data_IF_312070696099
#
_entry.id   IF_312070696099
#
_cell.length_a   1.000
_cell.length_b   1.000
_cell.length_c   1.000
_cell.angle_alpha   90.00
_cell.angle_beta   90.00
_cell.angle_gamma   90.00
#
_symmetry.space_group_name_H-M   'P 1'
#
loop_
_entity.id
_entity.type
_entity.pdbx_description
1 polymer ?
#
# COMPACT_ATOMS: atom_id res chain seq x y z
N UNK A 1 -6.08 0.45 -17.94
CA UNK A 1 -5.16 0.92 -19.23
C UNK A 1 -4.29 -0.08 -19.77
N UNK A 2 -4.08 -0.74 -20.87
CA UNK A 2 -3.36 -1.83 -21.96
C UNK A 2 -1.91 -0.70 -22.18
N UNK A 3 -0.93 -1.16 -21.34
CA UNK A 3 0.06 -0.33 -22.25
C UNK A 3 0.94 -1.39 -23.29
N UNK A 4 1.50 -0.99 -24.34
CA UNK A 4 1.95 -2.06 -25.47
C UNK A 4 3.78 -1.75 -25.03
N UNK A 5 4.46 -2.71 -24.93
CA UNK A 5 5.99 -3.00 -25.75
C UNK A 5 5.86 -4.37 -26.02
N UNK A 6 7.07 -3.28 -26.97
CA UNK A 6 7.17 -4.95 -28.13
C UNK A 6 6.24 -5.47 -28.85
N UNK A 7 4.89 -4.83 -29.22
CA UNK A 7 3.68 -5.65 -30.04
C UNK A 7 3.17 -6.38 -29.10
N UNK A 8 3.49 -6.47 -27.88
CA UNK A 8 2.69 -6.87 -26.82
C UNK A 8 1.86 -6.63 -25.87
N UNK A 9 0.64 -6.41 -25.64
CA UNK A 9 -0.31 -5.71 -24.48
C UNK A 9 0.01 -6.67 -23.20
N UNK A 10 0.50 -5.78 -22.59
CA UNK A 10 0.99 -5.66 -21.04
C UNK A 10 -0.54 -5.71 -20.17
N UNK A 11 -1.12 -6.58 -20.07
CA UNK A 11 -2.17 -6.40 -18.88
C UNK A 11 -1.06 -6.69 -17.42
N UNK A 12 -1.19 -5.16 -16.67
CA UNK A 12 -0.51 -4.60 -15.94
C UNK A 12 -1.42 -5.13 -14.92
N UNK A 13 -1.60 -6.20 -13.79
CA UNK A 13 -2.58 -6.73 -12.91
C UNK A 13 -2.93 -5.30 -12.29
N UNK A 14 -4.01 -5.11 -11.93
CA UNK A 14 -4.61 -4.23 -10.74
C UNK A 14 -4.87 -4.75 -9.49
N UNK A 15 -4.50 -4.29 -8.64
CA UNK A 15 -4.27 -4.93 -7.51
C UNK A 15 -5.91 -4.36 -6.71
N UNK A 16 -6.79 -6.07 -7.14
CA UNK A 16 -7.54 -5.57 -6.47
C UNK A 16 -7.22 -6.69 -5.21
N UNK A 17 -7.87 -5.59 -4.03
CA UNK A 17 -7.88 -5.96 -3.13
C UNK A 17 -9.03 -7.05 -2.69
N UNK A 18 -9.00 -8.27 -2.77
CA UNK A 18 -10.19 -9.42 -2.76
C UNK A 18 -10.92 -8.40 -1.39
N UNK A 19 -11.42 -7.70 -1.65
CA UNK A 19 -12.82 -7.93 -0.67
C UNK A 19 -13.99 -8.95 -1.49
N UNK A 20 -13.50 -9.72 -1.83
CA UNK A 20 -14.62 -10.30 -2.53
C UNK A 20 -15.62 -10.99 -2.24
N UNK A 21 -16.46 -11.18 -2.66
CA UNK A 21 -17.91 -12.22 -2.48
C UNK A 21 -17.25 -14.02 -2.57
N UNK A 22 -16.85 -14.47 -2.08
CA UNK A 22 -16.67 -15.89 -2.14
C UNK A 22 -17.36 -16.60 -2.85
N UNK A 23 -18.74 -15.87 -3.09
CA UNK A 23 -19.88 -16.64 -3.60
C UNK A 23 -19.66 -16.54 -5.18
N UNK A 24 -18.87 -15.91 -5.56
CA UNK A 24 -18.56 -15.37 -7.47
C UNK A 24 -17.13 -16.08 -8.06
N UNK A 25 -16.63 -17.02 -7.31
CA UNK A 25 -15.50 -17.68 -7.23
C UNK A 25 -15.90 -18.93 -8.01
N UNK A 26 -15.03 -18.77 -9.12
CA UNK A 26 -15.68 -19.58 -10.41
C UNK A 26 -17.06 -19.86 -11.41
N UNK A 27 -17.41 -18.68 -10.73
CA UNK A 27 -19.00 -18.32 -11.45
C UNK A 27 -18.61 -17.95 -13.09
N UNK A 28 -17.53 -17.30 -13.68
CA UNK A 28 -17.52 -17.39 -14.99
C UNK A 28 -15.86 -16.74 -15.27
N UNK A 29 -15.72 -16.22 -16.56
CA UNK A 29 -14.06 -16.03 -16.69
C UNK A 29 -13.67 -15.07 -16.20
N UNK A 30 -14.40 -13.92 -15.76
CA UNK A 30 -13.64 -12.97 -14.86
C UNK A 30 -13.79 -13.28 -13.33
N UNK A 31 -14.25 -14.22 -13.10
CA UNK A 31 -14.11 -14.48 -11.65
C UNK A 31 -13.47 -16.07 -11.89
N UNK A 32 -12.32 -16.65 -12.10
CA UNK A 32 -12.03 -18.06 -12.05
C UNK A 32 -12.08 -18.51 -10.98
N UNK A 33 -11.90 -20.02 -10.63
CA UNK A 33 -11.74 -20.84 -9.54
C UNK A 33 -10.45 -20.79 -9.80
N UNK A 34 -9.90 -20.45 -8.22
CA UNK A 34 -8.32 -20.04 -7.89
C UNK A 34 -8.18 -21.79 -7.87
N UNK A 35 -7.61 -22.43 -8.01
CA UNK A 35 -7.18 -23.83 -8.20
C UNK A 35 -6.14 -23.64 -6.88
N UNK A 36 -6.32 -24.18 -5.85
CA UNK A 36 -6.02 -24.43 -4.30
C UNK A 36 -4.45 -24.61 -5.25
N UNK A 37 -3.48 -23.73 -4.58
CA UNK A 37 -1.96 -24.27 -4.77
C UNK A 37 -1.54 -25.43 -4.49
N UNK A 38 -1.20 -26.12 -5.08
CA UNK A 38 -0.61 -27.49 -4.82
C UNK A 38 0.42 -27.55 -3.65
N UNK A 39 0.22 -28.24 -2.30
CA UNK A 39 1.29 -28.23 -1.49
C UNK A 39 2.85 -27.98 -2.04
N UNK A 40 3.32 -27.04 -1.97
CA UNK A 40 4.78 -26.92 -2.68
C UNK A 40 5.51 -27.60 -1.44
N UNK A 41 7.17 -28.09 -2.31
CA UNK A 41 8.40 -28.52 -1.25
C UNK A 41 8.65 -27.43 -0.41
N UNK A 42 9.27 -27.84 0.81
CA UNK A 42 10.20 -27.07 1.26
C UNK A 42 11.05 -26.25 0.36
N UNK A 43 11.87 -26.68 0.01
CA UNK A 43 13.04 -26.37 -1.62
C UNK A 43 12.22 -25.45 -2.57
N UNK A 44 11.08 -25.76 -2.94
CA UNK A 44 10.53 -24.74 -3.98
C UNK A 44 9.58 -23.92 -3.24
N UNK A 45 9.45 -23.69 -1.88
CA UNK A 45 8.76 -22.47 -0.93
C UNK A 45 9.79 -21.69 -0.64
N UNK A 46 11.53 -22.25 -0.58
CA UNK A 46 12.36 -21.04 -0.04
C UNK A 46 12.76 -20.67 -1.24
N UNK A 47 12.67 -21.34 -2.71
CA UNK A 47 13.27 -20.37 -4.35
C UNK A 47 12.25 -19.25 -4.41
N UNK A 48 10.95 -19.52 -4.04
CA UNK A 48 10.03 -18.19 -3.93
C UNK A 48 10.32 -17.24 -3.25
N UNK A 49 10.18 -17.67 -1.96
CA UNK A 49 10.67 -16.38 -0.91
C UNK A 49 12.03 -15.87 -1.24
N UNK A 50 13.38 -16.63 -1.86
CA UNK A 50 14.02 -15.61 -2.46
C UNK A 50 13.84 -14.92 -3.34
N UNK A 51 12.86 -15.06 -4.44
CA UNK A 51 12.56 -14.44 -5.54
C UNK A 51 11.63 -13.07 -4.95
N UNK A 52 10.88 -13.27 -3.82
CA UNK A 52 10.05 -12.25 -3.42
C UNK A 52 11.47 -11.27 -2.43
N UNK A 53 12.20 -11.83 -1.80
CA UNK A 53 12.58 -10.62 -0.90
C UNK A 53 13.83 -10.11 -1.59
N UNK A 54 14.21 -10.57 -2.72
CA UNK A 54 15.24 -9.65 -3.54
C UNK A 54 14.04 -8.84 -4.76
N UNK A 55 13.33 -8.80 -4.53
CA UNK A 55 12.44 -7.46 -4.78
C UNK A 55 12.18 -7.05 -4.07
N UNK A 56 11.93 -6.86 -2.95
CA UNK A 56 11.78 -5.70 -2.14
C UNK A 56 12.68 -4.89 -1.99
N UNK A 57 12.37 -3.67 -2.57
CA UNK A 57 13.54 -1.93 -2.28
C UNK A 57 13.11 -1.52 -0.67
N UNK A 58 13.96 -0.68 -0.57
CA UNK A 58 14.19 0.08 0.82
C UNK A 58 12.47 1.28 1.07
N UNK A 59 11.82 1.76 -0.29
CA UNK A 59 11.20 1.97 -0.29
C UNK A 59 9.67 1.21 0.01
N UNK A 60 9.67 0.17 0.36
CA UNK A 60 8.50 -0.65 0.10
C UNK A 60 8.48 -0.74 1.87
N UNK A 61 9.34 -0.69 2.32
CA UNK A 61 9.56 -1.52 3.87
C UNK A 61 9.03 -0.10 4.56
N UNK A 62 8.18 -1.00 6.09
CA UNK A 62 7.42 0.06 6.68
C UNK A 62 8.69 0.53 7.30
N UNK A 63 8.38 2.29 7.82
CA UNK A 63 9.64 2.91 9.18
C UNK A 63 8.87 2.44 10.16
N UNK A 64 9.52 1.33 10.92
CA UNK A 64 8.89 1.03 12.08
C UNK A 64 9.81 1.80 13.51
N UNK A 65 10.64 2.22 12.60
CA UNK A 65 12.12 2.66 13.33
C UNK A 65 12.09 4.18 13.62
N UNK A 66 11.06 4.86 13.48
CA UNK A 66 10.84 6.26 13.53
C UNK A 66 11.01 6.63 14.99
N UNK A 67 12.01 7.77 15.44
CA UNK A 67 12.12 8.11 16.92
C UNK A 67 10.59 8.46 17.68
N UNK A 68 10.32 8.57 18.66
CA UNK A 68 8.95 8.83 19.32
C UNK A 68 9.04 10.61 19.22
N UNK A 69 10.12 10.89 19.96
CA UNK A 69 10.23 12.95 19.53
C UNK A 69 10.53 13.65 18.33
N UNK A 70 10.62 12.68 17.17
CA UNK A 70 10.73 13.21 16.02
C UNK A 70 9.09 13.23 15.55
N UNK A 71 8.29 12.29 15.91
CA UNK A 71 6.89 12.10 15.50
C UNK A 71 6.41 13.07 16.32
N UNK A 72 6.69 13.20 17.39
CA UNK A 72 6.00 14.15 18.50
C UNK A 72 6.22 15.52 17.36
N UNK A 73 7.58 15.78 17.37
CA UNK A 73 7.72 17.71 16.78
C UNK A 73 6.85 17.64 15.48
N UNK A 74 7.15 16.65 14.64
CA UNK A 74 6.42 16.70 13.10
C UNK A 74 4.26 17.40 13.48
N UNK A 75 4.12 16.61 14.93
CA UNK A 75 2.51 17.26 14.93
C UNK A 75 2.61 18.19 15.81
N UNK A 76 3.58 18.61 16.55
CA UNK A 76 3.28 19.95 16.95
C UNK A 76 3.74 20.68 16.00
N UNK A 77 4.65 20.83 15.27
CA UNK A 77 4.79 21.70 14.04
C UNK A 77 3.63 22.15 13.05
N UNK A 78 2.48 20.68 12.83
CA UNK A 78 1.69 20.56 11.97
C UNK A 78 0.34 21.52 12.77
N UNK A 79 0.22 21.17 13.74
CA UNK A 79 -1.01 21.56 15.10
C UNK A 79 -0.72 23.52 15.03
N UNK A 80 1.07 23.96 15.31
CA UNK A 80 1.05 25.09 15.46
C UNK A 80 1.62 25.78 14.04
N UNK A 81 1.94 25.53 13.03
CA UNK A 81 1.31 26.01 11.69
C UNK A 81 -0.34 26.19 11.18
N UNK A 82 -0.67 25.17 11.47
CA UNK A 82 -2.44 25.27 11.66
C UNK A 82 -2.57 26.58 12.75
N UNK A 83 -2.46 26.95 13.98
CA UNK A 83 -2.99 27.98 14.65
C UNK A 83 -2.47 29.31 14.17
N UNK A 84 -1.59 29.29 13.72
CA UNK A 84 -1.07 30.55 13.40
C UNK A 84 -1.77 30.49 11.95
N UNK A 85 -1.93 29.51 10.75
CA UNK A 85 -2.46 30.04 9.59
C UNK A 85 -4.04 30.08 10.46
N UNK A 86 -4.81 29.91 10.54
CA UNK A 86 -5.96 30.33 11.24
C UNK A 86 -6.68 31.62 12.22
N UNK A 87 -5.42 31.63 12.91
CA UNK A 87 -5.39 32.96 13.33
C UNK A 87 -6.76 33.52 14.37
N UNK A 88 -7.49 32.47 14.76
CA UNK A 88 -8.42 31.83 15.30
C UNK A 88 -8.47 31.45 16.69
N UNK A 89 -9.14 31.85 17.84
CA UNK A 89 -9.11 31.51 19.33
C UNK A 89 -10.17 30.00 19.17
N UNK A 90 -9.71 29.44 19.44
CA UNK A 90 -10.38 27.97 19.50
C UNK A 90 -9.70 26.71 20.77
N UNK A 91 -11.04 26.57 21.57
CA UNK A 91 -10.93 25.80 22.43
C UNK A 91 -10.08 24.58 22.63
N UNK A 92 -9.05 24.16 23.78
CA UNK A 92 -8.37 23.07 23.91
C UNK A 92 -8.35 22.09 23.78
N UNK A 93 -9.96 21.71 23.85
CA UNK A 93 -10.37 20.40 22.96
C UNK A 93 -10.27 19.89 21.87
N UNK A 94 -10.45 21.14 20.84
CA UNK A 94 -10.56 20.95 19.58
C UNK A 94 -9.08 20.52 18.80
N UNK A 95 -8.18 21.38 19.77
CA UNK A 95 -6.61 21.28 19.38
C UNK A 95 -6.11 19.59 19.80
N UNK A 96 -6.41 19.23 21.01
CA UNK A 96 -6.46 17.85 21.62
C UNK A 96 -6.91 17.09 20.75
N UNK A 97 -8.17 17.11 19.73
CA UNK A 97 -8.99 16.41 19.32
C UNK A 97 -7.98 16.35 17.47
N UNK A 98 -7.76 17.67 16.84
CA UNK A 98 -6.74 18.16 16.01
C UNK A 98 -5.23 17.21 15.87
N UNK A 99 -4.95 16.96 17.18
CA UNK A 99 -3.66 16.12 17.23
C UNK A 99 -3.83 14.85 16.92
N UNK A 100 -4.68 13.78 18.12
CA UNK A 100 -5.59 12.82 17.72
C UNK A 100 -5.66 12.53 16.09
N UNK A 101 -6.38 13.19 15.65
CA UNK A 101 -6.37 13.06 14.32
C UNK A 101 -5.15 13.12 13.28
N UNK A 102 -4.22 13.38 13.93
CA UNK A 102 -2.95 13.63 12.74
C UNK A 102 -2.42 12.19 13.50
N UNK A 103 -2.11 12.11 14.57
CA UNK A 103 -1.26 10.65 15.31
C UNK A 103 -2.35 9.68 14.82
N UNK A 104 -3.56 9.73 14.34
CA UNK A 104 -4.34 8.47 13.75
C UNK A 104 -4.12 8.04 12.16
N UNK A 105 -3.70 9.34 11.71
CA UNK A 105 -3.72 9.09 9.97
C UNK A 105 -2.00 8.68 10.25
N UNK A 106 -1.07 9.06 10.21
CA UNK A 106 0.20 8.96 10.53
C UNK A 106 0.41 7.50 10.93
N UNK A 107 -0.80 6.46 11.93
CA UNK A 107 -0.48 5.39 12.34
C UNK A 107 -1.13 4.65 11.18
N UNK A 108 -2.09 4.95 10.93
CA UNK A 108 -3.30 4.42 9.28
C UNK A 108 -1.81 4.26 8.52
N UNK A 109 -1.40 5.39 8.66
CA UNK A 109 -0.50 5.46 6.71
C UNK A 109 0.34 4.63 7.36
N UNK A 110 1.24 4.19 8.05
CA UNK A 110 1.71 3.22 8.68
C UNK A 110 1.83 1.85 8.77
N UNK A 111 0.22 1.65 8.80
CA UNK A 111 -0.51 0.37 9.01
C UNK A 111 -0.85 -0.43 7.51
N UNK A 112 -1.07 0.73 6.43
CA UNK A 112 -1.05 0.37 4.92
C UNK A 112 -0.36 0.04 4.20
N UNK A 113 1.12 0.77 4.69
CA UNK A 113 2.54 0.38 4.29
C UNK A 113 2.68 -1.22 4.22
N UNK A 114 2.31 -1.60 5.94
CA UNK A 114 2.40 -2.97 6.08
C UNK A 114 1.58 -4.22 5.70
N UNK A 115 0.20 -3.29 5.33
CA UNK A 115 -0.66 -4.76 4.60
C UNK A 115 -0.48 -4.23 3.18
N UNK A 116 -0.18 -3.60 2.47
CA UNK A 116 0.47 -3.55 1.15
C UNK A 116 1.79 -4.21 0.88
N UNK A 117 2.60 -3.94 1.23
CA UNK A 117 3.80 -4.93 1.67
C UNK A 117 3.30 -6.61 1.80
N UNK A 118 2.43 -6.93 2.95
CA UNK A 118 1.98 -8.55 2.99
C UNK A 118 1.24 -8.91 1.61
N UNK A 119 0.21 -7.84 1.53
CA UNK A 119 -0.77 -8.38 -0.03
C UNK A 119 0.65 -8.04 -1.34
N UNK A 120 1.17 -7.96 -1.38
CA UNK A 120 2.16 -7.75 -1.99
C UNK A 120 3.45 -9.26 -1.90
N UNK A 121 3.62 -9.58 -1.05
CA UNK A 121 4.32 -10.73 -0.79
C UNK A 121 3.42 -11.86 -1.58
N UNK A 122 1.65 -11.77 -0.66
CA UNK A 122 0.77 -12.86 -1.07
C UNK A 122 0.60 -13.13 -2.48
N UNK A 123 0.36 -11.89 -3.46
CA UNK A 123 0.52 -12.00 -4.76
C UNK A 123 1.10 -12.33 -5.52
N UNK A 124 2.54 -11.87 -4.93
CA UNK A 124 3.73 -12.46 -5.60
C UNK A 124 3.29 -13.96 -5.64
N UNK A 125 3.53 -14.62 -4.50
CA UNK A 125 3.58 -16.00 -4.03
C UNK A 125 2.58 -16.89 -5.13
N UNK A 126 1.17 -15.99 -5.14
CA UNK A 126 0.39 -16.92 -5.94
C UNK A 126 0.76 -16.71 -7.37
N UNK A 127 1.39 -15.84 -8.15
CA UNK A 127 1.97 -15.58 -9.47
C UNK A 127 3.51 -16.52 -9.62
N UNK A 128 4.09 -16.81 -8.71
CA UNK A 128 4.95 -17.85 -8.29
C UNK A 128 4.94 -19.18 -8.44
N UNK A 129 3.86 -19.84 -7.57
CA UNK A 129 3.21 -21.00 -7.20
C UNK A 129 3.31 -21.72 -8.67
N UNK A 130 2.60 -21.62 -9.29
CA UNK A 130 2.00 -22.46 -10.21
C UNK A 130 3.15 -22.57 -11.34
N UNK A 131 4.43 -22.15 -11.47
CA UNK A 131 5.55 -21.78 -12.29
C UNK A 131 6.51 -23.14 -12.04
N UNK A 132 7.00 -24.05 -12.73
CA UNK A 132 7.94 -24.92 -12.96
C UNK A 132 8.92 -24.18 -12.15
N UNK A 133 10.32 -25.10 -11.75
CA UNK A 133 11.44 -25.19 -10.84
C UNK A 133 12.11 -24.32 -11.88
N UNK A 134 12.51 -24.95 -13.16
CA UNK A 134 12.81 -24.45 -13.87
C UNK A 134 12.64 -22.76 -14.24
N UNK A 135 11.57 -22.75 -14.77
CA UNK A 135 11.41 -21.07 -14.70
C UNK A 135 11.53 -20.26 -13.29
N UNK A 136 11.33 -20.99 -12.16
CA UNK A 136 11.75 -20.23 -11.12
C UNK A 136 13.05 -20.12 -10.88
N UNK A 137 14.19 -20.97 -11.46
CA UNK A 137 15.62 -21.03 -11.21
C UNK A 137 15.89 -19.68 -12.30
N UNK A 138 15.09 -19.34 -13.72
CA UNK A 138 15.79 -18.13 -14.24
C UNK A 138 15.07 -16.53 -13.69
N UNK A 139 14.47 -16.90 -12.17
CA UNK A 139 14.36 -15.74 -11.26
C UNK A 139 14.93 -15.58 -10.84
N UNK A 140 15.45 -16.43 -9.99
CA UNK A 140 16.78 -16.08 -9.09
C UNK A 140 17.70 -14.92 -9.01
N UNK A 141 17.97 -14.17 -8.16
CA UNK A 141 19.35 -13.45 -7.85
C UNK A 141 20.44 -14.45 -7.78
N UNK A 142 21.52 -13.86 -8.63
CA UNK A 142 22.87 -14.28 -8.29
C UNK A 142 22.56 -16.43 -8.64
N UNK A 143 21.98 -16.65 -9.51
CA UNK A 143 21.82 -18.34 -10.27
C UNK A 143 22.36 -18.42 -11.90
N UNK A 144 23.50 -19.72 -11.84
CA UNK A 144 24.16 -19.78 -12.98
C UNK A 144 22.88 -19.80 -14.23
N UNK A 145 21.35 -20.21 -13.93
CA UNK A 145 20.57 -20.43 -14.88
C UNK A 145 19.70 -18.84 -14.94
N UNK A 146 19.82 -17.98 -13.94
CA UNK A 146 18.93 -16.76 -14.21
C UNK A 146 18.84 -15.93 -15.58
N UNK A 147 18.25 -15.65 -15.17
CA UNK A 147 17.97 -15.03 -17.16
C UNK A 147 17.32 -12.98 -16.41
N UNK A 148 18.82 -12.33 -16.31
CA UNK A 148 18.44 -10.97 -16.14
C UNK A 148 17.34 -10.14 -16.71
N UNK A 149 17.14 -10.26 -17.55
CA UNK A 149 15.64 -9.72 -18.21
C UNK A 149 14.43 -10.03 -18.18
N UNK A 150 14.25 -11.74 -17.98
CA UNK A 150 13.24 -12.10 -17.89
C UNK A 150 13.20 -11.42 -15.75
N UNK A 151 13.66 -11.70 -15.10
CA UNK A 151 13.74 -11.14 -13.43
C UNK A 151 13.58 -9.62 -13.49
N UNK A 152 14.02 -8.89 -14.38
CA UNK A 152 14.09 -7.44 -14.21
C UNK A 152 12.59 -6.81 -14.84
N UNK A 153 12.11 -7.91 -15.79
CA UNK A 153 10.81 -7.48 -16.38
C UNK A 153 9.31 -7.93 -15.26
N UNK A 154 9.99 -9.21 -14.82
CA UNK A 154 8.79 -9.41 -13.81
C UNK A 154 8.83 -8.57 -12.21
N UNK A 155 9.91 -8.30 -11.76
CA UNK A 155 10.58 -7.07 -10.77
C UNK A 155 10.05 -5.81 -11.23
N UNK A 156 9.87 -5.68 -12.17
CA UNK A 156 9.19 -4.40 -12.68
C UNK A 156 7.40 -4.60 -12.72
N UNK A 157 7.00 -5.07 -13.03
CA UNK A 157 5.93 -5.47 -13.14
C UNK A 157 4.91 -5.86 -11.52
N UNK A 158 6.09 -6.62 -11.01
CA UNK A 158 5.85 -6.74 -9.13
C UNK A 158 5.69 -5.28 -8.31
N UNK A 159 6.61 -4.78 -9.01
CA UNK A 159 6.83 -2.87 -8.45
C UNK A 159 5.68 -2.52 -8.69
N UNK A 160 5.46 -2.23 -9.77
CA UNK A 160 3.99 -1.93 -10.46
C UNK A 160 2.75 -2.13 -9.77
N UNK A 161 2.72 -3.41 -9.59
CA UNK A 161 1.46 -3.78 -8.45
C UNK A 161 1.47 -3.44 -7.13
N UNK A 162 2.98 -3.32 -6.71
CA UNK A 162 2.93 -2.71 -5.43
C UNK A 162 2.85 -0.74 -5.56
N UNK A 163 3.12 -0.27 -6.45
CA UNK A 163 2.91 1.15 -6.45
C UNK A 163 1.72 1.32 -6.20
N UNK A 164 0.89 0.69 -7.09
CA UNK A 164 -0.65 0.86 -7.24
C UNK A 164 -1.59 0.53 -6.05
N UNK A 165 -1.17 -0.06 -5.59
CA UNK A 165 -1.84 -1.13 -4.23
C UNK A 165 -1.41 0.44 -3.28
N UNK A 166 0.04 0.59 -3.20
CA UNK A 166 -0.29 1.47 -2.50
C UNK A 166 -0.96 3.01 -2.06
N UNK A 167 -0.37 3.47 -3.25
CA UNK A 167 -1.51 4.70 -3.94
C UNK A 167 -2.98 4.39 -3.76
N UNK A 168 -3.44 3.51 -3.90
CA UNK A 168 -4.94 2.89 -3.61
C UNK A 168 -4.94 3.23 -2.23
N UNK A 169 -4.27 3.06 -1.23
CA UNK A 169 -4.20 2.70 0.17
C UNK A 169 -3.74 4.15 0.70
N UNK A 170 -2.83 4.76 0.14
CA UNK A 170 -3.02 6.31 0.31
C UNK A 170 -4.10 7.33 0.26
N UNK A 171 -4.80 6.75 -1.10
CA UNK A 171 -6.02 7.61 -1.19
C UNK A 171 -7.39 7.08 -0.44
N UNK A 172 -7.15 6.06 -0.14
CA UNK A 172 -8.43 5.90 1.62
C UNK A 172 -8.31 6.52 3.08
N UNK A 173 -6.63 6.10 2.73
CA UNK A 173 -6.25 6.44 4.17
C UNK A 173 -7.01 8.18 4.50
N UNK A 174 -5.92 8.97 3.47
CA UNK A 174 -6.57 10.70 3.17
C UNK A 174 -7.90 11.00 3.07
N UNK A 175 -8.89 10.18 2.66
CA UNK A 175 -10.47 10.10 2.44
C UNK A 175 -10.51 10.37 3.79
N UNK A 176 -10.30 9.12 4.39
CA UNK A 176 -10.35 8.86 5.83
C UNK A 176 -9.89 9.94 6.72
N UNK A 177 -8.70 10.34 6.77
CA UNK A 177 -8.32 11.72 7.24
C UNK A 177 -9.24 12.73 7.03
N UNK A 178 -9.75 13.38 6.39
CA UNK A 178 -10.27 14.33 5.72
C UNK A 178 -11.69 14.52 6.17
N UNK A 179 -12.34 13.75 6.07
CA UNK A 179 -13.25 13.02 7.05
C UNK A 179 -13.80 12.98 8.14
N UNK A 180 -12.41 12.61 8.92
CA UNK A 180 -12.38 13.23 10.37
C UNK A 180 -12.25 14.61 11.02
N UNK A 181 -11.32 15.24 10.13
CA UNK A 181 -11.28 16.55 9.92
C UNK A 181 -12.48 17.44 9.58
N UNK A 182 -12.82 17.35 8.53
CA UNK A 182 -14.40 17.71 8.18
C UNK A 182 -15.08 17.74 9.23
N UNK A 183 -15.42 16.72 9.75
CA UNK A 183 -16.35 16.42 11.07
C UNK A 183 -16.03 16.94 11.74
N UNK A 184 -14.40 17.38 12.40
CA UNK A 184 -13.85 18.19 13.63
C UNK A 184 -14.04 19.83 13.24
N UNK A 185 -13.67 19.60 11.80
CA UNK A 185 -13.97 21.02 11.44
C UNK A 185 -15.45 22.12 11.55
N UNK A 186 -16.52 21.43 11.11
CA UNK A 186 -17.78 21.60 11.32
C UNK A 186 -18.18 21.50 13.04
N UNK A 187 -17.95 20.42 13.73
CA UNK A 187 -18.43 20.72 15.27
C UNK A 187 -18.07 21.91 16.26
N UNK A 188 -17.29 22.51 15.55
CA UNK A 188 -16.29 23.68 16.39
C UNK A 188 -16.34 25.25 15.46
N UNK A 189 -17.59 25.10 14.56
CA UNK A 189 -17.61 26.32 13.82
C UNK A 189 -17.17 26.50 13.16
N UNK A 190 -15.47 26.15 12.71
CA UNK A 190 -14.19 26.13 11.87
C UNK A 190 -14.48 27.06 10.66
N UNK A 191 -15.15 26.56 10.22
CA UNK A 191 -15.99 27.06 8.67
C UNK A 191 -16.99 28.03 8.63
N UNK A 192 -17.20 28.33 9.63
CA UNK A 192 -17.64 29.91 9.58
C UNK A 192 -16.66 30.88 9.66
N UNK A 193 -15.68 30.83 10.14
CA UNK A 193 -14.66 31.51 10.80
C UNK A 193 -13.12 31.38 9.79
N UNK A 194 -12.96 30.57 8.76
CA UNK A 194 -11.46 29.92 8.43
C UNK A 194 -11.92 29.47 7.27
N UNK A 195 -11.61 30.52 6.39
CA UNK A 195 -11.83 30.03 5.09
C UNK A 195 -11.21 28.80 4.25
N UNK A 196 -10.02 28.58 4.75
CA UNK A 196 -9.36 26.65 4.77
C UNK A 196 -9.45 25.58 5.97
N UNK A 197 -11.32 25.40 6.31
CA UNK A 197 -11.37 24.78 7.10
C UNK A 197 -11.36 23.71 6.11
N UNK A 198 -10.95 22.06 6.79
CA UNK A 198 -11.55 21.04 6.07
C UNK A 198 -13.31 20.36 5.75
N UNK A 199 -13.16 20.43 4.41
CA UNK A 199 -14.47 20.04 4.00
C UNK A 199 -14.64 18.25 3.25
N UNK A 200 -16.06 18.20 3.37
CA UNK A 200 -15.86 16.94 2.08
C UNK A 200 -16.84 17.52 1.26
#
# INVERSE_FOLDING_TARGET
>A
MLTEQNGKALRSPLPVVERGLPSCAGANRLFPNIEPIAPQSPERSALIERIIDASIIDKMKPELNRPPQSLQTSIDNTVQTRKTRMGIDLPAAYWSEYRRNIERFLADAQQAKVDVLQGYKEYYRRQLAPMDTADLERLLPDNPKADRSVSASNNSNMLEFYNRSEQQALRENYSAHQARMADLDRRFDVCERFAGCWRN
#
